data_IF_677366398746
#
_entry.id   IF_677366398746
#
_cell.length_a   1.000
_cell.length_b   1.000
_cell.length_c   1.000
_cell.angle_alpha   90.00
_cell.angle_beta   90.00
_cell.angle_gamma   90.00
#
_symmetry.space_group_name_H-M   'P 1'
#
loop_
_entity.id
_entity.type
_entity.pdbx_description
1 polymer ?
#
# COMPACT_ATOMS: atom_id res chain seq x y z
N UNK A 1 15.75 28.72 4.40
CA UNK A 1 15.90 27.35 4.43
C UNK A 1 14.22 26.75 4.47
N UNK A 2 13.42 27.05 4.79
CA UNK A 2 11.75 26.63 4.88
C UNK A 2 11.36 26.61 3.12
N UNK A 3 11.70 27.70 2.70
CA UNK A 3 11.16 27.41 0.99
C UNK A 3 11.28 26.12 0.14
N UNK A 4 13.12 25.69 0.81
CA UNK A 4 13.03 24.22 0.22
C UNK A 4 12.51 22.95 0.12
N UNK A 5 11.98 22.69 1.74
CA UNK A 5 11.33 21.52 2.58
C UNK A 5 10.32 21.91 2.44
N UNK A 6 9.17 22.98 1.66
CA UNK A 6 7.75 22.84 1.20
C UNK A 6 8.30 22.29 0.27
N UNK A 7 8.92 22.73 -1.08
CA UNK A 7 9.34 22.09 -2.32
C UNK A 7 9.27 20.84 -2.86
N UNK A 8 10.05 20.20 -1.18
CA UNK A 8 10.35 18.91 -1.56
C UNK A 8 9.55 17.83 -1.36
N UNK A 9 8.81 18.32 -0.19
CA UNK A 9 7.53 17.16 0.40
C UNK A 9 6.18 17.55 -0.48
N UNK A 10 5.86 18.90 -1.57
CA UNK A 10 5.08 18.51 -2.79
C UNK A 10 5.46 18.25 -3.79
N UNK A 11 6.57 17.76 -3.85
CA UNK A 11 6.78 17.06 -4.67
C UNK A 11 6.77 15.34 -4.65
N UNK A 12 6.87 15.29 -3.58
CA UNK A 12 7.16 13.45 -2.74
C UNK A 12 5.80 13.02 -2.81
N UNK A 13 4.27 14.21 -2.51
CA UNK A 13 3.31 14.33 -2.73
C UNK A 13 2.86 14.16 -3.85
N UNK A 14 3.06 14.88 -4.97
CA UNK A 14 3.03 14.51 -6.38
C UNK A 14 3.36 13.40 -7.01
N UNK A 15 4.54 12.85 -6.53
CA UNK A 15 5.32 11.06 -6.57
C UNK A 15 4.20 10.32 -6.45
N UNK A 16 4.13 10.01 -4.70
CA UNK A 16 3.26 9.49 -4.43
C UNK A 16 1.99 9.37 -4.86
N UNK A 17 1.56 10.19 -5.23
CA UNK A 17 -0.43 10.89 -6.05
C UNK A 17 0.08 9.61 -7.15
N UNK A 18 1.21 10.03 -8.08
CA UNK A 18 1.40 9.48 -9.29
C UNK A 18 1.59 7.60 -8.94
N UNK A 19 2.36 7.56 -8.27
CA UNK A 19 2.44 6.11 -7.43
C UNK A 19 1.07 5.09 -7.42
N UNK A 20 0.49 5.70 -6.96
CA UNK A 20 -1.22 5.39 -6.24
C UNK A 20 -1.94 5.10 -7.75
N UNK A 21 -2.03 6.16 -8.38
CA UNK A 21 -2.51 6.08 -9.92
C UNK A 21 -2.22 4.80 -11.03
N UNK A 22 -0.76 4.99 -10.48
CA UNK A 22 -0.22 3.66 -11.83
C UNK A 22 -0.58 2.22 -10.91
N UNK A 23 -0.87 2.73 -9.78
CA UNK A 23 -1.01 0.92 -8.98
C UNK A 23 -2.60 0.57 -9.60
N UNK A 24 -3.50 1.69 -9.63
CA UNK A 24 -4.93 1.71 -9.90
C UNK A 24 -5.10 1.26 -11.54
N UNK A 25 -4.51 2.11 -11.96
CA UNK A 25 -4.27 1.62 -13.78
C UNK A 25 -4.06 0.44 -13.93
N UNK A 26 -2.51 -0.15 -13.22
CA UNK A 26 -2.52 -1.29 -13.52
C UNK A 26 -3.47 -2.29 -13.24
N UNK A 27 -4.06 -1.92 -12.04
CA UNK A 27 -4.72 -3.30 -11.38
C UNK A 27 -6.47 -3.03 -12.69
N UNK A 28 -6.60 -2.21 -13.11
CA UNK A 28 -7.40 -1.40 -13.80
C UNK A 28 -7.44 -2.73 -15.25
N UNK A 29 -6.52 -2.35 -15.61
CA UNK A 29 -6.10 -2.62 -17.24
C UNK A 29 -6.01 -4.42 -17.01
N UNK A 30 -6.10 -5.13 -16.05
CA UNK A 30 -5.91 -6.15 -16.33
C UNK A 30 -7.71 -7.24 -16.07
N UNK A 31 -7.80 -6.09 -14.84
CA UNK A 31 -9.49 -6.61 -15.03
C UNK A 31 -9.91 -6.50 -16.68
N UNK A 32 -10.03 -4.98 -17.31
CA UNK A 32 -10.44 -4.73 -18.81
C UNK A 32 -9.83 -6.66 -19.44
N UNK A 33 -8.79 -6.54 -19.35
CA UNK A 33 -8.09 -7.86 -19.99
C UNK A 33 -8.86 -9.23 -19.98
N UNK A 34 -9.85 -9.21 -18.63
CA UNK A 34 -10.13 -10.42 -18.00
C UNK A 34 -9.38 -11.17 -17.11
N UNK A 35 -8.59 -10.32 -16.78
CA UNK A 35 -7.13 -11.39 -15.56
C UNK A 35 -7.57 -11.54 -14.56
N UNK A 36 -7.19 -11.74 -13.65
CA UNK A 36 -7.31 -11.80 -12.28
C UNK A 36 -6.53 -10.79 -12.01
N UNK A 37 -6.39 -9.83 -11.53
CA UNK A 37 -5.91 -8.84 -11.02
C UNK A 37 -4.52 -9.27 -10.03
N UNK A 38 -3.20 -8.65 -10.32
CA UNK A 38 -1.90 -9.23 -9.04
C UNK A 38 -1.42 -7.78 -9.47
N UNK A 39 -0.24 -7.72 -8.30
CA UNK A 39 0.48 -7.28 -8.07
C UNK A 39 1.76 -7.37 -7.14
N UNK A 40 3.14 -6.71 -7.23
CA UNK A 40 4.50 -6.71 -7.11
C UNK A 40 4.78 -6.86 -5.55
N UNK A 41 4.52 -7.18 -4.47
CA UNK A 41 5.12 -6.38 -3.33
C UNK A 41 6.55 -7.10 -2.59
N UNK A 42 7.49 -6.23 -1.77
CA UNK A 42 8.78 -6.89 -1.39
C UNK A 42 8.57 -8.12 -0.56
N UNK A 43 9.24 -9.49 -0.55
CA UNK A 43 8.86 -10.45 0.28
C UNK A 43 9.61 -9.88 1.74
N UNK A 44 8.80 -10.45 2.52
CA UNK A 44 9.18 -10.31 4.22
C UNK A 44 9.92 -11.66 4.70
N UNK A 45 10.11 -12.75 3.49
CA UNK A 45 10.29 -13.93 4.51
C UNK A 45 11.80 -13.42 4.67
N UNK A 46 12.02 -14.47 6.14
CA UNK A 46 13.57 -14.39 6.76
C UNK A 46 14.71 -13.67 5.82
N UNK A 47 14.96 -14.71 4.66
CA UNK A 47 15.74 -14.75 3.99
C UNK A 47 15.80 -13.44 3.26
N UNK A 48 14.88 -12.67 2.86
CA UNK A 48 14.64 -11.50 2.63
C UNK A 48 15.35 -10.41 2.91
N UNK A 49 15.73 -10.21 4.78
CA UNK A 49 16.19 -9.52 5.22
C UNK A 49 17.80 -9.83 5.36
N UNK A 50 17.79 -8.16 4.74
CA UNK A 50 19.86 -7.43 5.06
C UNK A 50 19.75 -6.54 5.92
N UNK A 51 20.96 -7.16 6.25
CA UNK A 51 21.27 -6.02 6.87
C UNK A 51 22.43 -4.66 6.16
N UNK A 52 21.94 -3.62 6.23
CA UNK A 52 22.35 -2.58 5.72
C UNK A 52 23.63 -1.57 6.67
N UNK A 53 24.90 -1.81 6.46
CA UNK A 53 26.06 -1.12 6.93
C UNK A 53 26.09 0.01 7.30
N UNK A 54 25.31 1.09 6.12
CA UNK A 54 25.72 2.52 5.80
C UNK A 54 23.72 2.68 6.74
N UNK A 55 22.89 2.04 6.67
CA UNK A 55 22.30 2.37 7.68
C UNK A 55 21.70 2.16 8.84
N UNK A 56 22.83 1.07 9.11
CA UNK A 56 22.96 -0.21 10.47
C UNK A 56 21.86 -0.20 11.27
N UNK A 57 20.55 -0.95 9.97
CA UNK A 57 19.79 -1.16 9.95
C UNK A 57 19.36 -2.39 8.89
N UNK A 58 18.51 -3.58 9.42
CA UNK A 58 17.85 -4.02 8.95
C UNK A 58 16.99 -3.65 7.56
N UNK A 59 16.94 -4.32 6.62
CA UNK A 59 15.99 -3.84 5.36
C UNK A 59 15.68 -4.58 4.39
N UNK A 60 14.13 -4.81 3.52
CA UNK A 60 14.49 -6.03 2.82
C UNK A 60 15.17 -5.75 1.37
N UNK A 61 15.62 -7.19 0.91
CA UNK A 61 16.34 -7.19 -0.17
C UNK A 61 15.27 -7.14 -1.39
N UNK A 62 15.43 -7.72 -2.93
CA UNK A 62 15.44 -6.94 -3.70
C UNK A 62 13.90 -8.24 -4.28
N UNK A 63 13.91 -9.21 -3.19
CA UNK A 63 13.04 -10.56 -3.46
C UNK A 63 11.59 -9.71 -3.60
N UNK A 64 10.82 -10.03 -4.72
CA UNK A 64 9.32 -9.79 -4.75
C UNK A 64 8.86 -10.98 -5.11
N UNK A 65 7.11 -11.05 -4.51
CA UNK A 65 6.32 -11.71 -4.55
C UNK A 65 5.26 -11.18 -5.15
N UNK A 66 4.46 -12.11 -5.65
CA UNK A 66 3.26 -11.58 -6.75
C UNK A 66 2.00 -12.17 -5.68
N UNK A 67 1.53 -11.03 -5.66
CA UNK A 67 -0.33 -11.40 -4.60
C UNK A 67 -1.04 -11.30 -5.87
N UNK A 68 -1.61 -12.36 -5.95
CA UNK A 68 -2.73 -12.57 -7.12
C UNK A 68 -4.30 -12.40 -6.17
N UNK A 69 -5.72 -12.28 -7.08
CA UNK A 69 -6.93 -12.28 -6.54
C UNK A 69 -7.62 -13.92 -6.88
N UNK A 70 -6.88 -14.51 -7.63
CA UNK A 70 -7.14 -15.83 -8.39
C UNK A 70 -7.53 -16.77 -7.58
N UNK A 71 -6.79 -16.84 -6.25
CA UNK A 71 -7.02 -17.38 -5.20
C UNK A 71 -8.25 -16.72 -4.02
N UNK A 72 -9.49 -17.78 -4.01
CA UNK A 72 -10.53 -16.94 -2.91
C UNK A 72 -9.85 -16.65 -1.37
N UNK A 73 -8.83 -17.19 -0.49
CA UNK A 73 -8.60 -16.75 0.02
C UNK A 73 -8.16 -15.23 0.16
N UNK A 74 -7.31 -14.85 -1.28
CA UNK A 74 -6.38 -14.02 -1.35
C UNK A 74 -7.36 -12.41 -1.48
N UNK A 75 -8.38 -13.07 -1.84
CA UNK A 75 -9.34 -11.77 -2.39
C UNK A 75 -9.84 -10.47 -1.77
N UNK A 76 -9.87 -11.06 0.06
CA UNK A 76 -10.31 -10.05 0.94
C UNK A 76 -8.95 -9.15 1.16
N UNK A 77 -7.32 -9.99 0.85
CA UNK A 77 -6.03 -8.93 1.68
C UNK A 77 -6.37 -8.35 0.48
N UNK A 78 -6.44 -8.29 -0.76
CA UNK A 78 -5.68 -7.92 -1.84
C UNK A 78 -7.15 -6.38 -2.26
N UNK A 79 -8.56 -6.60 -2.02
CA UNK A 79 -9.34 -5.52 -2.22
C UNK A 79 -9.18 -4.98 -1.02
N UNK A 80 -8.73 -5.03 0.15
CA UNK A 80 -8.33 -3.90 1.42
C UNK A 80 -7.20 -3.64 1.14
N UNK A 81 -6.39 -4.27 0.67
CA UNK A 81 -4.51 -3.19 -0.06
C UNK A 81 -5.85 -2.36 -0.90
N UNK A 82 -6.43 -2.27 -2.20
CA UNK A 82 -6.75 -1.60 -2.86
C UNK A 82 -7.06 -0.37 -1.82
N UNK A 83 -8.35 -0.88 -0.96
CA UNK A 83 -9.14 -0.03 -0.82
C UNK A 83 -8.07 0.66 0.19
N UNK A 84 -7.04 0.48 1.04
CA UNK A 84 -6.15 1.46 1.47
C UNK A 84 -4.88 2.21 0.56
N UNK A 85 -4.98 1.59 -0.68
CA UNK A 85 -4.19 2.68 -1.73
C UNK A 85 -5.20 3.59 -2.15
N UNK A 86 -6.94 3.48 -2.14
CA UNK A 86 -7.78 4.83 -2.69
C UNK A 86 -7.72 5.43 -1.27
N UNK A 87 -7.65 5.23 -0.09
CA UNK A 87 -8.13 6.22 0.95
C UNK A 87 -7.08 6.28 1.55
N UNK A 88 -5.56 6.27 1.05
CA UNK A 88 -4.22 7.05 0.84
C UNK A 88 -4.31 8.36 0.14
N UNK A 89 -4.68 7.38 -1.27
CA UNK A 89 -4.77 8.85 -2.39
C UNK A 89 -5.61 9.97 -2.08
N UNK A 90 -7.09 9.74 -0.83
CA UNK A 90 -7.84 10.60 -0.82
C UNK A 90 -7.45 11.92 0.30
N UNK A 91 -6.89 11.20 1.06
CA UNK A 91 -6.11 11.82 2.54
C UNK A 91 -5.18 12.92 1.44
N UNK A 92 -3.86 12.59 0.73
CA UNK A 92 -3.39 13.37 -0.26
C UNK A 92 -4.16 14.51 -0.96
N UNK A 93 -5.25 13.97 -1.48
CA UNK A 93 -5.96 15.40 -2.35
C UNK A 93 -6.80 16.17 -1.40
N UNK A 94 -6.93 15.62 -0.01
CA UNK A 94 -7.68 16.72 0.79
C UNK A 94 -6.44 17.14 1.64
N UNK A 95 -5.24 17.04 1.34
CA UNK A 95 -4.29 17.67 2.18
C UNK A 95 -4.19 17.08 3.66
N UNK A 96 -5.12 15.71 3.85
CA UNK A 96 -5.20 15.19 5.33
C UNK A 96 -3.85 14.47 5.47
N UNK A 97 -3.63 14.06 7.21
CA UNK A 97 -2.94 12.93 7.72
C UNK A 97 -3.98 12.03 8.23
N UNK A 98 -3.68 10.56 8.29
CA UNK A 98 -4.25 9.84 9.37
C UNK A 98 -3.59 8.78 10.09
N UNK A 99 -4.11 8.59 11.27
CA UNK A 99 -3.32 7.59 11.93
C UNK A 99 -3.53 5.82 11.25
N UNK A 100 -2.54 5.02 12.00
CA UNK A 100 -2.84 3.84 11.78
C UNK A 100 -4.18 3.32 12.16
N UNK A 101 -4.26 4.01 13.61
CA UNK A 101 -5.73 3.64 14.02
C UNK A 101 -6.95 4.07 13.42
N UNK A 102 -6.79 5.56 12.70
CA UNK A 102 -8.04 5.81 12.07
C UNK A 102 -8.63 5.12 10.58
N UNK A 103 -7.50 4.74 10.13
CA UNK A 103 -7.52 3.95 8.73
C UNK A 103 -8.05 2.76 9.18
N UNK A 104 -7.78 1.77 10.58
CA UNK A 104 -8.67 0.79 10.99
C UNK A 104 -9.77 1.13 11.25
N UNK A 105 -10.17 2.09 11.81
CA UNK A 105 -11.64 2.57 12.13
C UNK A 105 -12.19 3.01 10.70
N UNK A 106 -11.69 3.73 9.79
CA UNK A 106 -12.79 4.16 8.71
C UNK A 106 -13.20 3.11 8.08
N UNK A 107 -12.70 1.63 7.97
CA UNK A 107 -12.76 0.54 7.13
C UNK A 107 -13.87 -0.29 7.95
N UNK A 108 -13.90 -0.12 9.26
CA UNK A 108 -15.23 -1.14 9.76
C UNK A 108 -16.31 -0.25 9.73
N UNK A 109 -16.97 -1.72 9.55
CA UNK A 109 -18.63 -1.58 8.83
C UNK A 109 -18.86 -1.93 7.62
N UNK A 110 -17.47 -1.73 6.52
CA UNK A 110 -17.69 -1.72 5.49
C UNK A 110 -17.50 -3.61 4.83
N UNK A 111 -18.45 -3.95 4.96
CA UNK A 111 -18.72 -5.34 5.15
C UNK A 111 -17.39 -6.57 4.47
N UNK A 112 -17.37 -5.87 3.20
CA UNK A 112 -16.30 -6.62 2.38
C UNK A 112 -14.50 -6.23 2.50
N UNK A 113 -14.63 -5.01 3.60
CA UNK A 113 -12.79 -4.55 3.41
C UNK A 113 -12.98 -4.76 4.74
N UNK A 114 -13.88 -4.67 6.04
CA UNK A 114 -13.16 -4.41 7.77
C UNK A 114 -12.52 -5.73 7.80
N UNK A 115 -11.48 -4.98 8.73
CA UNK A 115 -10.11 -5.63 8.83
C UNK A 115 -10.82 -6.53 10.46
N UNK A 116 -10.23 -7.17 10.72
CA UNK A 116 -10.72 -8.41 11.72
C UNK A 116 -9.68 -7.77 12.86
N UNK A 117 -8.62 -6.67 12.55
CA UNK A 117 -7.75 -6.19 14.20
C UNK A 117 -7.20 -5.30 13.35
N UNK A 118 -6.31 -4.82 14.09
CA UNK A 118 -5.25 -3.58 14.16
C UNK A 118 -4.22 -4.34 13.08
N UNK A 119 -3.63 -5.76 13.84
CA UNK A 119 -2.80 -6.06 12.80
C UNK A 119 -3.06 -5.87 11.59
N UNK A 120 -4.11 -6.99 11.34
CA UNK A 120 -4.45 -6.78 9.63
C UNK A 120 -4.53 -5.55 9.08
N UNK A 121 -4.48 -4.76 9.98
CA UNK A 121 -4.62 -3.40 9.07
C UNK A 121 -3.09 -2.89 8.90
N UNK A 122 -2.40 -3.18 10.22
CA UNK A 122 -1.16 -2.83 9.86
C UNK A 122 -0.38 -3.05 8.87
N UNK A 123 -0.80 -4.48 8.77
CA UNK A 123 -0.09 -5.05 7.78
C UNK A 123 -0.12 -5.28 6.08
N UNK A 124 -1.67 -4.97 6.06
CA UNK A 124 -2.01 -4.53 4.74
C UNK A 124 -1.53 -3.32 4.43
N UNK A 125 -1.23 -1.83 5.57
CA UNK A 125 -0.82 -0.90 5.01
C UNK A 125 0.91 -0.72 4.93
N UNK A 126 1.36 -1.60 5.94
CA UNK A 126 2.74 -1.78 5.56
C UNK A 126 2.99 -2.16 3.97
N UNK A 127 2.39 -3.20 3.66
CA UNK A 127 2.70 -3.44 2.40
C UNK A 127 2.17 -3.00 1.22
N UNK A 128 1.19 -1.87 1.13
CA UNK A 128 1.38 -0.83 0.67
C UNK A 128 2.63 0.49 0.56
#
# INVERSE_FOLDING_TARGET
>A
MSGKAVREADRQREMTELALKQLGLLVYEQIRAREFPWIMIQSRSTDNIIYDPELKQYILGDRLIRRHSRNIAHIRPFAQLIWTAWFSRELLRHRKTSTLREVYYSARGQRDIEFKDQDESDNIITDL
#
